data_IF_807741706861
#
_entry.id   IF_807741706861
#
_cell.length_a   1.000
_cell.length_b   1.000
_cell.length_c   1.000
_cell.angle_alpha   90.00
_cell.angle_beta   90.00
_cell.angle_gamma   90.00
#
_symmetry.space_group_name_H-M   'P 1'
#
loop_
_entity.id
_entity.type
_entity.pdbx_description
1 polymer ?
#
# COMPACT_ATOMS: atom_id res chain seq x y z
N UNK A 1 -0.01 -48.70 26.71
CA UNK A 1 0.61 -47.41 26.87
C UNK A 1 0.96 -46.59 26.00
N UNK A 2 0.37 -45.54 25.93
CA UNK A 2 0.39 -44.26 25.66
C UNK A 2 1.85 -44.18 24.24
N UNK A 3 0.61 -43.14 23.17
CA UNK A 3 0.70 -42.32 21.72
C UNK A 3 1.90 -41.17 22.28
N UNK A 4 2.79 -41.22 21.29
CA UNK A 4 3.29 -39.90 21.22
C UNK A 4 3.74 -39.68 19.42
N UNK A 5 2.32 -39.02 19.03
CA UNK A 5 2.06 -38.51 18.05
C UNK A 5 3.01 -37.07 18.21
N UNK A 6 4.01 -36.60 17.36
CA UNK A 6 4.47 -35.62 16.82
C UNK A 6 3.87 -34.95 16.61
N UNK A 7 2.94 -33.72 17.24
CA UNK A 7 2.47 -32.60 16.50
C UNK A 7 3.71 -31.91 16.37
N UNK A 8 3.48 -31.68 14.79
CA UNK A 8 4.06 -30.13 14.63
C UNK A 8 3.59 -29.20 15.24
N UNK A 9 4.15 -28.13 16.49
CA UNK A 9 3.63 -26.89 16.54
C UNK A 9 3.94 -26.26 15.20
N UNK A 10 3.18 -25.52 14.49
CA UNK A 10 3.52 -24.56 13.09
C UNK A 10 3.73 -23.40 14.46
N UNK A 11 5.44 -23.08 14.27
CA UNK A 11 5.73 -21.58 14.67
C UNK A 11 5.02 -20.55 14.41
N UNK A 12 4.17 -19.89 14.53
CA UNK A 12 3.77 -18.67 13.80
C UNK A 12 5.09 -17.70 14.11
N UNK A 13 5.93 -17.62 13.23
CA UNK A 13 6.87 -16.94 13.19
C UNK A 13 6.21 -15.20 13.47
N UNK A 14 6.99 -15.19 14.59
CA UNK A 14 6.64 -13.66 15.32
C UNK A 14 6.98 -12.39 14.28
N UNK A 15 6.40 -12.03 13.32
CA UNK A 15 6.47 -10.63 12.36
C UNK A 15 7.96 -9.62 13.15
N UNK A 16 8.27 -10.09 12.29
CA UNK A 16 9.97 -8.78 12.39
C UNK A 16 9.37 -7.52 12.68
N UNK A 17 10.50 -7.00 12.66
CA UNK A 17 9.84 -5.28 13.00
C UNK A 17 9.81 -4.33 11.96
N UNK A 18 10.50 -4.78 10.78
CA UNK A 18 10.30 -4.51 9.52
C UNK A 18 8.74 -5.02 8.96
N UNK A 19 8.01 -5.88 8.99
CA UNK A 19 6.80 -6.36 8.61
C UNK A 19 5.93 -5.36 9.34
N UNK A 20 6.20 -5.81 10.92
CA UNK A 20 5.28 -4.76 11.28
C UNK A 20 4.95 -3.16 11.17
N UNK A 21 6.53 -2.41 10.79
CA UNK A 21 5.91 -1.08 10.06
C UNK A 21 5.56 -0.54 9.07
N UNK A 22 5.95 -1.93 8.12
CA UNK A 22 4.96 -1.80 6.52
C UNK A 22 3.98 -2.14 6.70
N UNK A 23 3.13 -3.08 7.75
CA UNK A 23 1.48 -3.43 8.06
C UNK A 23 1.04 -1.88 8.72
N UNK A 24 1.86 -1.48 9.65
CA UNK A 24 1.10 -0.13 10.23
C UNK A 24 0.82 1.20 9.42
N UNK A 25 2.21 1.02 8.43
CA UNK A 25 1.83 2.06 7.31
C UNK A 25 0.61 1.95 6.37
N UNK A 26 0.53 0.37 5.93
CA UNK A 26 -0.94 0.27 4.95
C UNK A 26 -1.73 0.62 5.58
N UNK A 27 -2.31 0.03 7.19
CA UNK A 27 -3.05 0.43 8.01
C UNK A 27 -3.10 1.94 8.46
N UNK A 28 -2.45 2.50 8.31
CA UNK A 28 -2.01 3.94 8.40
C UNK A 28 -2.80 4.76 6.86
N UNK A 29 -2.73 4.47 5.63
CA UNK A 29 -2.71 4.78 4.41
C UNK A 29 -4.22 4.50 4.43
N UNK A 30 -4.79 3.40 4.71
CA UNK A 30 -6.42 3.20 4.67
C UNK A 30 -7.09 3.68 5.60
N UNK A 31 -6.53 3.93 6.65
CA UNK A 31 -7.59 5.05 7.58
C UNK A 31 -6.86 6.70 6.74
N UNK A 32 -6.49 6.72 6.06
CA UNK A 32 -6.42 7.89 5.46
C UNK A 32 -7.34 8.33 4.27
N UNK A 33 -7.50 7.12 3.47
CA UNK A 33 -8.37 6.93 2.53
C UNK A 33 -9.65 7.27 3.19
N UNK A 34 -10.18 6.20 4.20
CA UNK A 34 -11.39 6.51 4.81
C UNK A 34 -12.07 7.90 5.39
N UNK A 35 -11.04 8.74 5.48
CA UNK A 35 -11.25 9.93 6.15
C UNK A 35 -10.85 11.18 4.56
N UNK A 36 -10.58 10.63 4.17
CA UNK A 36 -10.37 11.12 3.00
C UNK A 36 -11.89 10.96 2.15
N UNK A 37 -12.47 10.19 1.86
CA UNK A 37 -13.85 9.66 1.85
C UNK A 37 -15.22 10.32 2.09
N UNK A 38 -14.93 10.28 3.46
CA UNK A 38 -16.09 11.10 4.51
C UNK A 38 -15.96 12.83 4.39
N UNK A 39 -14.34 13.17 4.13
CA UNK A 39 -14.35 14.78 3.91
C UNK A 39 -15.28 15.12 2.41
N UNK A 40 -14.72 13.94 1.53
CA UNK A 40 -15.39 14.14 0.09
C UNK A 40 -17.11 14.34 0.48
N UNK A 41 -17.56 13.35 0.72
CA UNK A 41 -18.89 13.13 1.48
C UNK A 41 -19.32 14.07 1.87
N UNK A 42 -18.99 14.95 3.08
CA UNK A 42 -18.88 16.19 3.88
C UNK A 42 -19.33 17.20 2.46
N UNK A 43 -17.67 17.57 1.93
CA UNK A 43 -17.83 18.74 1.28
C UNK A 43 -19.26 18.44 0.09
N UNK A 44 -19.12 17.10 -0.82
CA UNK A 44 -20.44 17.26 -1.88
C UNK A 44 -21.48 17.38 -0.97
N UNK A 45 -22.16 16.97 0.12
CA UNK A 45 -23.82 17.34 0.52
C UNK A 45 -23.52 18.86 1.07
N UNK A 46 -22.55 19.38 1.70
CA UNK A 46 -22.39 21.18 1.79
C UNK A 46 -22.36 21.39 0.21
N UNK A 47 -21.84 21.30 -0.36
CA UNK A 47 -22.15 22.01 -2.12
C UNK A 47 -23.42 22.14 -2.50
N UNK A 48 -24.14 20.81 -2.66
CA UNK A 48 -25.45 20.61 -2.76
C UNK A 48 -26.62 21.63 -1.82
N UNK A 49 -25.96 21.57 -1.00
CA UNK A 49 -27.21 22.78 0.09
C UNK A 49 -26.47 24.15 -0.40
N UNK A 50 -25.59 24.26 -0.40
CA UNK A 50 -25.64 25.71 -1.14
C UNK A 50 -25.48 26.13 -2.69
N UNK A 51 -25.85 24.84 -3.56
CA UNK A 51 -25.75 25.34 -4.70
C UNK A 51 -27.76 25.45 -4.46
N UNK A 52 -28.56 24.64 -3.75
CA UNK A 52 -30.09 25.22 -3.91
C UNK A 52 -29.91 26.64 -3.16
N UNK A 53 -29.16 26.90 -1.92
CA UNK A 53 -29.46 28.17 -1.47
C UNK A 53 -28.99 29.17 -2.49
N UNK A 54 -28.20 29.52 -3.51
CA UNK A 54 -27.82 29.92 -4.58
C UNK A 54 -28.29 30.32 -5.55
N UNK A 55 -29.38 29.29 -6.17
CA UNK A 55 -30.50 28.51 -7.04
C UNK A 55 -31.25 30.08 -6.82
N UNK A 56 -31.83 29.57 -5.19
CA UNK A 56 -32.63 30.48 -4.43
C UNK A 56 -32.41 31.74 -4.18
N UNK A 57 -31.14 32.20 -4.84
CA UNK A 57 -30.71 34.07 -4.37
C UNK A 57 -30.40 33.95 -2.55
N UNK A 58 -30.50 33.06 -1.90
CA UNK A 58 -30.12 33.58 -0.67
C UNK A 58 -28.58 33.68 -0.66
N UNK A 59 -27.85 32.73 -1.60
CA UNK A 59 -26.25 32.88 -1.20
C UNK A 59 -25.77 33.69 -2.06
N UNK A 60 -24.48 34.16 -1.98
CA UNK A 60 -23.44 35.21 -2.97
C UNK A 60 -22.83 33.82 -4.12
N UNK A 61 -22.49 34.41 -5.23
CA UNK A 61 -21.64 33.51 -6.17
C UNK A 61 -20.57 33.40 -5.21
N UNK A 62 -19.83 34.07 -4.75
CA UNK A 62 -18.60 33.71 -3.71
C UNK A 62 -18.71 32.80 -2.92
N UNK A 63 -19.30 32.63 -2.16
CA UNK A 63 -19.65 31.63 -1.20
C UNK A 63 -19.78 30.09 -2.17
N UNK A 64 -20.84 29.93 -3.23
CA UNK A 64 -21.07 28.76 -3.67
C UNK A 64 -19.38 28.45 -4.25
N UNK A 65 -18.85 29.50 -4.92
CA UNK A 65 -17.24 29.35 -5.41
C UNK A 65 -16.49 28.99 -4.32
N UNK A 66 -16.56 29.14 -3.40
CA UNK A 66 -15.82 28.85 -1.83
C UNK A 66 -16.23 27.36 -1.88
N UNK A 67 -17.19 26.78 -1.71
CA UNK A 67 -17.95 25.74 -1.25
C UNK A 67 -17.73 24.48 -2.66
N UNK A 68 -17.50 25.05 -3.88
CA UNK A 68 -17.16 24.42 -4.88
C UNK A 68 -15.63 24.11 -4.94
N UNK A 69 -14.87 24.89 -4.23
CA UNK A 69 -13.72 24.71 -4.55
C UNK A 69 -12.88 23.48 -2.95
N UNK A 70 -13.85 23.84 -2.05
CA UNK A 70 -13.94 22.69 -1.58
C UNK A 70 -14.34 21.47 -1.50
N UNK A 71 -15.09 21.48 -2.38
CA UNK A 71 -15.31 19.98 -2.86
C UNK A 71 -14.18 19.84 -3.81
N UNK A 72 -13.83 20.44 -4.39
CA UNK A 72 -12.70 20.14 -5.73
C UNK A 72 -11.49 19.41 -5.02
N UNK A 73 -11.04 20.56 -3.74
CA UNK A 73 -10.12 20.10 -2.77
C UNK A 73 -9.76 18.75 -2.22
N UNK A 74 -10.92 18.30 -1.60
CA UNK A 74 -11.24 17.10 -0.92
C UNK A 74 -11.57 15.42 -1.87
N UNK A 75 -12.12 16.44 -3.41
CA UNK A 75 -11.80 15.19 -4.57
C UNK A 75 -10.12 15.22 -4.67
N UNK A 76 -9.68 16.04 -4.73
CA UNK A 76 -7.73 15.66 -4.88
C UNK A 76 -7.38 15.70 -3.55
N UNK A 77 -7.87 15.28 -2.58
CA UNK A 77 -7.02 14.60 -1.54
C UNK A 77 -7.57 13.48 -1.71
N UNK A 78 -9.23 12.94 -1.51
CA UNK A 78 -9.14 11.22 -1.77
C UNK A 78 -8.25 10.57 -3.10
N UNK A 79 -8.31 10.86 -4.32
CA UNK A 79 -6.91 10.86 -5.18
C UNK A 79 -5.57 10.10 -4.70
N UNK A 80 -5.07 12.12 -3.66
CA UNK A 80 -3.55 11.28 -3.49
C UNK A 80 -3.50 10.26 -2.48
N UNK A 81 -4.46 10.49 -1.50
CA UNK A 81 -4.84 9.21 -0.95
C UNK A 81 -4.77 7.63 -1.49
N UNK A 82 -5.69 7.35 -2.30
CA UNK A 82 -5.50 6.50 -2.87
C UNK A 82 -4.49 5.81 -3.81
N UNK A 83 -3.52 7.05 -4.38
CA UNK A 83 -2.31 6.95 -4.73
C UNK A 83 -1.48 6.37 -3.88
N UNK A 84 -1.05 7.15 -2.91
CA UNK A 84 -0.71 6.85 -1.28
C UNK A 84 -0.76 5.63 -0.86
N UNK A 85 -1.58 4.83 -1.04
CA UNK A 85 -1.98 3.56 -0.82
C UNK A 85 -1.73 2.55 -1.97
N UNK A 86 -1.74 2.71 -3.26
CA UNK A 86 -1.19 2.00 -4.05
C UNK A 86 0.43 1.92 -4.02
N UNK A 87 0.74 2.81 -4.29
CA UNK A 87 2.07 3.13 -3.87
C UNK A 87 2.77 2.49 -2.56
N UNK A 88 2.12 2.39 -1.47
CA UNK A 88 2.67 1.54 -0.18
C UNK A 88 2.76 0.00 -0.55
N UNK A 89 1.43 -0.63 -1.35
CA UNK A 89 1.00 -1.38 -1.79
C UNK A 89 2.17 -2.18 -2.59
N UNK A 90 2.50 -0.89 -3.55
CA UNK A 90 3.38 -1.47 -5.07
C UNK A 90 5.02 -1.67 -3.99
N UNK A 91 5.41 -1.14 -3.06
CA UNK A 91 6.44 -0.85 -2.61
C UNK A 91 6.81 -2.16 -1.63
N UNK A 92 5.34 -2.08 -1.00
CA UNK A 92 5.81 -3.29 -0.29
C UNK A 92 5.66 -5.28 -1.00
N UNK A 93 5.23 -5.35 -2.49
CA UNK A 93 4.96 -6.24 -3.24
C UNK A 93 6.62 -6.55 -3.91
N UNK A 94 7.02 -5.05 -4.01
CA UNK A 94 8.34 -4.82 -4.37
C UNK A 94 9.47 -5.52 -3.04
N UNK A 95 9.37 -5.20 -2.30
CA UNK A 95 10.27 -5.87 -1.19
C UNK A 95 9.87 -7.21 -1.04
N UNK A 96 9.10 -7.82 -0.88
CA UNK A 96 8.19 -9.15 -0.69
C UNK A 96 9.18 -9.94 -2.29
N UNK A 97 9.18 -9.54 -3.13
CA UNK A 97 9.76 -9.87 -4.21
C UNK A 97 11.67 -9.48 -4.64
N UNK A 98 11.59 -10.53 -3.72
CA UNK A 98 13.59 -10.57 -3.47
C UNK A 98 14.47 -11.43 -3.81
N UNK A 99 14.71 -11.46 -5.21
CA UNK A 99 15.73 -12.21 -5.72
C UNK A 99 17.25 -12.21 -5.02
N UNK A 100 17.71 -13.54 -4.52
CA UNK A 100 19.07 -13.37 -4.09
C UNK A 100 20.03 -14.55 -4.69
N UNK A 101 21.21 -14.06 -4.94
CA UNK A 101 22.05 -15.40 -5.63
C UNK A 101 22.65 -16.17 -4.20
N UNK A 102 22.06 -17.59 -4.46
CA UNK A 102 22.39 -18.48 -3.55
C UNK A 102 24.10 -18.75 -3.56
N UNK A 103 24.24 -19.21 -4.74
CA UNK A 103 25.76 -19.26 -5.04
C UNK A 103 26.22 -18.68 -6.72
N UNK A 104 27.59 -18.33 -6.23
CA UNK A 104 28.62 -17.06 -7.58
C UNK A 104 29.70 -18.19 -7.48
N UNK A 105 29.87 -18.67 -8.87
CA UNK A 105 30.93 -19.32 -8.75
C UNK A 105 31.67 -19.01 -9.87
N UNK A 106 33.20 -19.34 -10.08
CA UNK A 106 34.01 -18.83 -11.30
C UNK A 106 34.50 -19.84 -11.54
N UNK A 107 34.94 -20.26 -12.77
CA UNK A 107 35.48 -21.20 -12.87
C UNK A 107 36.05 -21.16 -14.70
N UNK A 108 37.14 -21.84 -15.10
CA UNK A 108 37.55 -21.92 -16.24
C UNK A 108 37.28 -22.95 -17.02
N UNK A 109 36.83 -22.33 -18.46
CA UNK A 109 36.51 -23.38 -19.09
C UNK A 109 37.03 -24.39 -19.97
N UNK A 110 37.17 -25.71 -20.06
CA UNK A 110 38.26 -26.09 -21.34
C UNK A 110 39.15 -25.49 -22.19
N UNK A 111 38.61 -24.63 -22.70
CA UNK A 111 38.93 -23.73 -23.53
C UNK A 111 39.89 -22.23 -23.33
N UNK A 112 40.19 -22.54 -21.77
CA UNK A 112 40.97 -21.46 -20.87
C UNK A 112 39.57 -19.78 -20.51
N UNK A 113 38.66 -19.81 -21.43
CA UNK A 113 37.94 -18.83 -21.17
C UNK A 113 37.77 -18.51 -19.59
N UNK A 114 37.35 -17.46 -18.83
CA UNK A 114 36.93 -17.82 -17.57
C UNK A 114 35.19 -17.58 -18.00
N UNK A 115 34.18 -17.90 -17.28
CA UNK A 115 32.72 -18.53 -16.94
C UNK A 115 32.66 -18.34 -15.62
N UNK A 116 31.46 -17.45 -15.27
CA UNK A 116 31.20 -17.25 -13.81
C UNK A 116 29.30 -18.20 -13.95
N UNK A 117 29.02 -18.65 -13.34
CA UNK A 117 28.04 -19.15 -12.83
C UNK A 117 27.15 -18.67 -11.90
N UNK A 118 26.20 -18.11 -12.10
CA UNK A 118 25.26 -17.57 -11.14
C UNK A 118 23.92 -18.52 -10.65
N UNK A 119 24.05 -18.70 -9.59
CA UNK A 119 22.34 -19.47 -9.41
C UNK A 119 21.62 -18.47 -8.56
N UNK A 120 20.28 -17.78 -8.99
CA UNK A 120 19.57 -17.18 -8.36
C UNK A 120 18.62 -18.51 -7.25
N UNK A 121 18.54 -17.36 -6.74
CA UNK A 121 16.83 -17.60 -5.55
C UNK A 121 15.58 -16.92 -5.32
N UNK A 122 14.81 -17.55 -5.84
CA UNK A 122 13.76 -16.30 -5.18
C UNK A 122 13.36 -16.58 -3.77
N UNK A 123 14.10 -15.52 -2.66
CA UNK A 123 13.46 -15.49 -1.68
C UNK A 123 12.39 -14.62 -1.48
N UNK A 124 11.48 -14.34 -2.23
CA UNK A 124 10.16 -13.42 -1.99
C UNK A 124 9.19 -13.99 -1.23
N UNK A 125 8.99 -13.38 0.20
CA UNK A 125 7.99 -13.51 1.42
C UNK A 125 6.80 -13.00 0.80
N UNK A 126 6.15 -13.54 -0.30
CA UNK A 126 4.81 -12.80 -0.70
C UNK A 126 3.18 -13.55 -0.17
N UNK A 127 3.77 -14.27 1.01
CA UNK A 127 2.54 -14.43 1.84
C UNK A 127 2.39 -13.83 2.61
N UNK A 128 3.51 -13.01 3.59
CA UNK A 128 3.22 -12.43 4.60
C UNK A 128 3.06 -11.06 4.19
N UNK A 129 3.07 -10.73 2.89
CA UNK A 129 2.68 -9.51 2.50
C UNK A 129 1.49 -8.37 2.20
N UNK A 130 0.31 -9.45 2.37
CA UNK A 130 -0.90 -9.07 2.04
C UNK A 130 -1.79 -9.72 3.08
#
# INVERSE_FOLDING_TARGET
VLCCAGATWGQAQALTRQQLLDKLQLQERQQRLEQAVQSLETALDELQTTRSLYDSGFVALQTFNTTKNSYEEARLQLEEAEILLEETTLDLLKNATRIVVRDARKYKSKDGKSIVDITLENASDVRDAL
#
